data_IF_256032382822
#
_entry.id   IF_256032382822
#
_cell.length_a   1.000
_cell.length_b   1.000
_cell.length_c   1.000
_cell.angle_alpha   90.00
_cell.angle_beta   90.00
_cell.angle_gamma   90.00
#
_symmetry.space_group_name_H-M   'P 1'
#
loop_
_entity.id
_entity.type
_entity.pdbx_description
1 polymer ?
#
# COMPACT_ATOMS: atom_id res chain seq x y z
N UNK A 1 20.47 -7.13 19.24
CA UNK A 1 20.50 -6.20 18.36
C UNK A 1 19.68 -5.32 18.57
N UNK A 2 20.53 -3.95 18.79
CA UNK A 2 20.13 -2.71 19.95
C UNK A 2 19.21 -2.21 18.86
N UNK A 3 17.73 -1.51 19.70
CA UNK A 3 16.80 -0.32 19.34
C UNK A 3 17.09 0.57 18.62
N UNK A 4 17.58 0.39 17.76
CA UNK A 4 18.07 1.82 16.58
C UNK A 4 17.39 2.07 15.81
N UNK A 5 15.82 2.43 15.98
CA UNK A 5 14.58 3.24 15.71
C UNK A 5 13.85 3.59 16.77
N UNK A 6 13.42 4.60 17.43
CA UNK A 6 12.06 5.10 18.06
C UNK A 6 10.30 4.47 17.57
N UNK A 7 9.49 4.66 18.29
CA UNK A 7 8.63 4.74 17.77
C UNK A 7 7.90 6.02 17.19
N UNK A 8 8.15 7.22 17.73
CA UNK A 8 8.58 8.41 16.63
C UNK A 8 9.14 8.64 15.86
N UNK A 9 10.10 7.99 15.26
CA UNK A 9 10.78 7.82 13.86
C UNK A 9 9.73 6.87 12.90
N UNK A 10 9.07 5.30 13.34
CA UNK A 10 8.72 4.87 12.65
C UNK A 10 7.32 5.22 12.24
N UNK A 11 6.51 6.19 12.86
CA UNK A 11 5.21 6.85 12.53
C UNK A 11 5.84 7.72 11.50
N UNK A 12 6.83 8.60 11.73
CA UNK A 12 7.23 10.05 11.18
C UNK A 12 7.77 9.44 9.80
N UNK A 13 8.29 8.03 9.24
CA UNK A 13 8.73 7.68 8.10
C UNK A 13 7.15 7.19 7.38
N UNK A 14 6.47 6.31 8.37
CA UNK A 14 5.00 5.93 7.59
C UNK A 14 4.46 7.11 7.07
N UNK A 15 4.19 8.80 8.05
CA UNK A 15 3.77 9.62 7.36
C UNK A 15 4.12 10.59 6.39
N UNK A 16 5.62 10.15 6.43
CA UNK A 16 6.11 11.39 4.80
C UNK A 16 6.51 10.20 4.32
N UNK A 17 6.05 9.03 4.12
CA UNK A 17 6.10 7.63 2.75
C UNK A 17 4.56 8.16 2.34
N UNK A 18 3.38 8.16 3.08
CA UNK A 18 2.36 8.66 3.04
C UNK A 18 2.07 9.72 2.15
N UNK A 19 2.59 11.31 2.62
CA UNK A 19 2.50 12.43 1.95
C UNK A 19 3.23 12.50 0.80
N UNK A 20 4.79 11.57 0.57
CA UNK A 20 5.32 11.58 -0.43
C UNK A 20 4.93 11.03 -1.63
N UNK A 21 3.38 9.96 -1.35
CA UNK A 21 2.80 9.82 -2.58
C UNK A 21 1.79 10.45 -3.08
N UNK A 22 1.10 10.93 -1.80
CA UNK A 22 0.27 11.88 -2.48
C UNK A 22 0.44 13.92 -3.25
N UNK A 23 1.74 13.62 -2.62
CA UNK A 23 2.81 14.97 -3.27
C UNK A 23 2.84 14.52 -5.08
N UNK A 24 3.63 13.10 -4.76
CA UNK A 24 3.82 12.55 -6.46
C UNK A 24 3.06 12.44 -7.73
N UNK A 25 1.64 11.75 -7.18
CA UNK A 25 0.38 11.22 -7.40
C UNK A 25 -0.07 12.51 -7.91
N UNK A 26 -0.36 13.46 -7.17
CA UNK A 26 -1.51 14.57 -7.17
C UNK A 26 -0.53 15.28 -8.27
N UNK A 27 0.68 15.65 -8.12
CA UNK A 27 1.43 16.43 -9.11
C UNK A 27 1.62 16.11 -10.70
N UNK A 28 1.52 14.58 -10.71
CA UNK A 28 0.95 13.88 -12.03
C UNK A 28 -0.41 14.10 -12.72
N UNK A 29 -1.31 14.02 -11.62
CA UNK A 29 -2.80 14.09 -11.79
C UNK A 29 -3.15 15.87 -12.06
N UNK A 30 -2.36 16.45 -11.42
CA UNK A 30 -2.91 18.18 -11.64
C UNK A 30 -2.60 18.45 -13.20
N UNK A 31 -0.82 17.90 -13.64
CA UNK A 31 -0.81 17.79 -14.95
C UNK A 31 -1.27 17.34 -15.74
N UNK A 32 -1.98 16.29 -15.47
CA UNK A 32 -3.29 16.01 -16.77
C UNK A 32 -4.62 16.95 -16.68
N UNK A 33 -4.88 17.19 -15.52
CA UNK A 33 -6.35 18.35 -15.54
C UNK A 33 -5.43 19.51 -16.58
N UNK A 34 -4.53 19.83 -16.14
CA UNK A 34 -4.26 20.98 -16.83
C UNK A 34 -4.24 21.25 -18.48
N UNK A 35 -4.21 19.56 -18.86
CA UNK A 35 -3.93 19.35 -20.00
C UNK A 35 -4.92 19.33 -21.19
N UNK A 36 -5.82 20.03 -21.89
CA UNK A 36 -7.37 19.82 -22.03
C UNK A 36 -7.63 18.09 -22.99
N UNK A 37 -6.05 18.19 -23.89
CA UNK A 37 -5.90 17.55 -25.36
C UNK A 37 -5.18 15.82 -24.71
N UNK A 38 -5.06 15.94 -23.19
CA UNK A 38 -4.82 14.80 -22.67
C UNK A 38 -6.01 13.77 -22.35
N UNK A 39 -5.63 12.45 -22.12
CA UNK A 39 -6.53 11.76 -21.73
C UNK A 39 -6.59 11.68 -19.82
N UNK A 40 -7.65 12.08 -19.40
CA UNK A 40 -7.45 12.08 -18.22
C UNK A 40 -7.26 11.13 -16.83
N UNK A 41 -7.91 9.82 -17.79
CA UNK A 41 -8.07 8.17 -17.52
C UNK A 41 -6.08 7.99 -17.41
N UNK A 42 -5.56 8.46 -18.25
CA UNK A 42 -4.44 7.92 -18.53
C UNK A 42 -3.13 8.52 -17.51
N UNK A 43 -3.83 10.06 -17.33
CA UNK A 43 -3.04 10.45 -16.18
C UNK A 43 -3.33 9.84 -14.12
N UNK A 44 -5.02 9.82 -14.20
CA UNK A 44 -5.60 9.63 -13.45
C UNK A 44 -4.43 8.03 -13.01
N UNK A 45 -4.36 6.85 -13.81
CA UNK A 45 -3.79 5.58 -13.96
C UNK A 45 -2.28 5.81 -13.40
N UNK A 46 -1.67 6.70 -14.38
CA UNK A 46 -0.24 6.93 -14.18
C UNK A 46 -0.02 7.53 -12.85
N UNK A 47 -0.58 8.81 -12.00
CA UNK A 47 -0.75 8.90 -10.95
C UNK A 47 -0.91 7.93 -9.89
N UNK A 48 -1.50 6.90 -9.85
CA UNK A 48 -0.77 5.59 -8.64
C UNK A 48 -0.08 5.24 -8.77
N UNK A 49 0.15 5.22 -10.31
CA UNK A 49 2.18 4.28 -10.34
C UNK A 49 2.78 4.96 -9.49
N UNK A 50 2.83 6.25 -10.18
CA UNK A 50 4.25 7.10 -9.75
C UNK A 50 3.80 7.68 -7.75
N UNK A 51 2.45 8.02 -7.63
CA UNK A 51 2.03 8.02 -6.26
C UNK A 51 2.50 7.05 -4.97
N UNK A 52 2.42 5.71 -5.87
CA UNK A 52 2.61 3.89 -4.77
C UNK A 52 4.43 3.81 -4.81
N UNK A 53 4.69 4.40 -5.99
CA UNK A 53 6.22 4.42 -6.20
C UNK A 53 6.92 5.04 -5.54
N UNK A 54 6.75 6.28 -4.76
CA UNK A 54 7.02 7.16 -4.31
C UNK A 54 7.07 7.50 -2.59
N UNK A 55 5.50 6.18 -2.42
CA UNK A 55 5.25 5.82 -0.97
C UNK A 55 6.90 5.23 -0.30
N UNK A 56 7.24 4.28 -0.94
CA UNK A 56 8.71 3.40 -0.58
C UNK A 56 10.07 4.38 -0.50
N UNK A 57 9.62 5.79 -1.41
CA UNK A 57 11.04 6.67 -1.32
C UNK A 57 11.57 7.03 0.11
N UNK A 58 10.68 7.81 0.74
CA UNK A 58 11.23 7.89 2.44
C UNK A 58 11.71 6.64 2.97
N UNK A 59 11.21 5.47 2.96
CA UNK A 59 11.42 4.96 3.79
C UNK A 59 13.09 4.59 3.19
N UNK A 60 13.42 4.06 2.07
CA UNK A 60 14.58 3.84 1.65
C UNK A 60 15.57 4.87 1.89
N UNK A 61 15.40 5.84 1.91
CA UNK A 61 16.34 6.81 1.89
C UNK A 61 16.58 6.79 3.66
N UNK A 62 15.62 7.02 4.03
CA UNK A 62 15.82 6.79 5.70
C UNK A 62 16.79 5.84 6.40
N UNK A 63 16.69 4.55 5.93
CA UNK A 63 17.59 3.39 5.77
C UNK A 63 19.23 3.02 5.11
N UNK A 64 19.10 3.86 4.13
CA UNK A 64 20.27 4.16 3.65
C UNK A 64 20.96 5.51 4.42
N UNK A 65 20.33 6.22 4.96
CA UNK A 65 21.06 7.80 5.91
C UNK A 65 21.66 6.44 6.77
N UNK A 66 20.72 5.87 7.87
CA UNK A 66 21.52 5.43 8.90
C UNK A 66 21.91 4.10 8.12
N UNK A 67 22.33 3.84 7.22
CA UNK A 67 23.51 2.49 6.68
C UNK A 67 22.88 1.29 7.28
N UNK A 68 21.87 1.09 7.79
CA UNK A 68 21.09 -0.01 7.28
C UNK A 68 21.22 -1.04 6.51
N UNK A 69 20.99 -2.51 6.15
CA UNK A 69 21.24 -3.52 5.37
C UNK A 69 19.67 -3.40 4.72
N UNK A 70 19.35 -3.05 3.45
CA UNK A 70 17.72 -2.70 3.32
C UNK A 70 16.90 -4.21 3.49
N UNK A 71 17.77 -5.16 2.16
CA UNK A 71 17.02 -6.66 2.27
C UNK A 71 16.99 -7.13 3.51
N UNK A 72 18.07 -7.18 4.42
CA UNK A 72 17.93 -7.89 5.80
C UNK A 72 16.93 -7.31 6.71
N UNK A 73 16.92 -5.90 6.85
CA UNK A 73 16.21 -4.69 7.69
C UNK A 73 14.44 -4.96 6.97
N UNK A 74 14.24 -5.26 5.77
CA UNK A 74 12.71 -5.30 5.71
C UNK A 74 12.45 -7.09 5.71
N UNK A 75 13.53 -7.74 5.68
CA UNK A 75 12.55 -8.78 6.07
C UNK A 75 12.38 -9.36 4.94
N UNK A 76 13.07 -9.42 3.75
CA UNK A 76 12.73 -9.68 1.88
C UNK A 76 14.05 -11.13 2.23
N UNK A 77 13.38 -11.83 2.51
CA UNK A 77 13.92 -13.26 2.46
C UNK A 77 13.35 -14.04 1.28
N UNK A 78 14.16 -15.35 0.54
CA UNK A 78 13.44 -16.18 -0.01
C UNK A 78 12.44 -16.90 0.78
N UNK A 79 11.95 -17.42 -0.01
CA UNK A 79 10.65 -18.37 0.26
C UNK A 79 10.30 -20.01 -0.44
N UNK A 80 10.20 -20.73 0.38
CA UNK A 80 10.24 -22.02 -0.14
C UNK A 80 8.87 -21.89 -1.33
N UNK A 81 8.91 -23.13 -2.49
CA UNK A 81 7.98 -23.37 -3.51
C UNK A 81 6.43 -23.44 -2.47
N UNK A 82 6.56 -24.41 -1.80
CA UNK A 82 5.39 -24.83 -0.85
C UNK A 82 5.17 -23.97 0.03
N UNK A 83 5.44 -22.72 0.50
CA UNK A 83 5.28 -21.70 1.28
C UNK A 83 3.93 -20.81 0.08
N UNK A 84 4.92 -20.76 -1.24
CA UNK A 84 4.43 -19.73 -2.07
C UNK A 84 2.66 -20.53 -2.31
N UNK A 85 2.91 -21.98 -2.52
CA UNK A 85 1.74 -22.27 -2.93
C UNK A 85 0.71 -22.37 -1.66
N UNK A 86 0.85 -22.18 -0.70
CA UNK A 86 0.03 -22.45 0.45
C UNK A 86 -0.43 -20.79 0.74
N UNK A 87 0.49 -20.09 0.22
CA UNK A 87 0.31 -18.55 0.34
C UNK A 87 -0.93 -18.01 -0.47
N UNK A 88 -1.11 -18.64 -2.05
CA UNK A 88 -1.95 -18.51 -3.01
C UNK A 88 -3.22 -19.39 -2.18
N UNK A 89 -3.24 -20.58 -2.34
CA UNK A 89 -4.77 -20.99 -1.69
C UNK A 89 -5.08 -20.28 -0.77
N UNK A 90 -4.10 -20.14 0.69
CA UNK A 90 -4.92 -19.31 1.23
C UNK A 90 -5.43 -17.94 1.29
N UNK A 91 -4.65 -16.85 -0.17
CA UNK A 91 -5.38 -15.77 -0.35
C UNK A 91 -6.23 -15.54 -1.42
N UNK A 92 -6.70 -16.84 -2.11
CA UNK A 92 -7.66 -17.48 -2.43
C UNK A 92 -8.78 -17.36 -1.79
N UNK A 93 -8.69 -18.51 -0.73
CA UNK A 93 -10.20 -18.41 -0.16
C UNK A 93 -10.43 -16.99 1.03
N UNK A 94 -9.39 -16.49 1.31
CA UNK A 94 -9.80 -15.28 1.82
C UNK A 94 -10.50 -13.63 0.98
N UNK A 95 -10.10 -14.09 -0.23
CA UNK A 95 -10.66 -13.17 -1.48
C UNK A 95 -11.54 -13.40 -1.28
N UNK A 96 -12.36 -14.93 -1.53
CA UNK A 96 -13.42 -15.44 -1.86
C UNK A 96 -14.54 -14.94 -0.27
N UNK A 97 -14.10 -15.53 0.41
CA UNK A 97 -14.56 -14.76 1.89
C UNK A 97 -14.51 -13.42 2.13
N UNK A 98 -13.90 -12.27 1.68
CA UNK A 98 -13.88 -11.08 1.85
C UNK A 98 -15.07 -10.48 1.06
N UNK A 99 -15.16 -11.18 -0.34
CA UNK A 99 -16.18 -10.87 -1.47
C UNK A 99 -17.92 -11.02 -1.16
N UNK A 100 -18.15 -12.43 -0.78
CA UNK A 100 -18.73 -12.67 0.38
C UNK A 100 -19.63 -11.81 1.27
N UNK A 101 -18.35 -11.75 2.04
CA UNK A 101 -18.98 -10.75 3.11
C UNK A 101 -19.04 -9.16 2.65
N UNK A 102 -18.56 -8.55 1.83
CA UNK A 102 -18.56 -7.77 1.41
C UNK A 102 -19.87 -7.17 0.92
N UNK A 103 -20.70 -8.46 0.19
CA UNK A 103 -22.34 -8.61 -0.62
C UNK A 103 -23.04 -8.62 0.73
N UNK A 104 -22.77 -9.31 2.10
CA UNK A 104 -23.62 -9.24 3.05
C UNK A 104 -23.86 -8.05 3.37
N UNK A 105 -22.86 -7.51 3.78
CA UNK A 105 -22.72 -6.01 4.38
C UNK A 105 -23.49 -5.05 3.21
N UNK A 106 -23.02 -5.17 2.08
CA UNK A 106 -23.94 -3.97 1.21
C UNK A 106 -25.33 -4.48 1.16
N UNK A 107 -25.96 -5.81 1.55
CA UNK A 107 -27.32 -5.93 1.32
C UNK A 107 -27.95 -5.07 2.46
N UNK A 108 -27.20 -4.59 3.61
CA UNK A 108 -27.96 -4.01 4.76
C UNK A 108 -27.42 -2.42 4.41
N UNK A 109 -26.21 -1.97 3.96
CA UNK A 109 -25.72 -1.04 3.93
C UNK A 109 -25.53 -0.15 3.07
N UNK A 110 -26.24 -0.30 1.84
CA UNK A 110 -25.42 0.36 0.31
C UNK A 110 -24.27 0.80 0.72
N UNK A 111 -23.47 0.60 -0.27
CA UNK A 111 -22.24 2.01 -0.63
C UNK A 111 -22.69 3.47 -0.63
N UNK A 112 -22.65 4.39 -0.10
CA UNK A 112 -22.72 5.97 -0.73
C UNK A 112 -22.50 5.77 -2.14
N UNK A 113 -22.91 6.86 -2.51
CA UNK A 113 -23.04 7.51 -4.24
C UNK A 113 -22.02 8.02 -4.34
N UNK A 114 -20.48 8.91 -3.48
CA UNK A 114 -19.24 9.15 -4.15
C UNK A 114 -18.47 7.48 -4.00
N UNK A 115 -18.87 6.77 -3.65
CA UNK A 115 -18.05 5.21 -3.91
C UNK A 115 -17.97 4.63 -4.59
N UNK A 116 -19.52 4.70 -5.16
CA UNK A 116 -19.80 4.54 -6.23
C UNK A 116 -19.17 5.08 -7.67
N UNK A 117 -19.01 6.34 -7.47
CA UNK A 117 -18.61 6.87 -8.60
C UNK A 117 -17.44 7.40 -8.56
N UNK A 118 -16.79 6.95 -7.18
CA UNK A 118 -15.16 6.51 -7.16
C UNK A 118 -14.77 5.38 -8.39
N UNK A 119 -15.76 4.09 -7.74
CA UNK A 119 -15.63 3.32 -8.71
C UNK A 119 -15.88 3.53 -9.98
N UNK A 120 -16.57 3.84 -10.38
CA UNK A 120 -16.58 4.61 -11.63
C UNK A 120 -15.34 4.73 -12.16
N UNK A 121 -14.72 6.01 -12.09
CA UNK A 121 -13.40 6.97 -12.67
C UNK A 121 -12.44 5.57 -12.35
N UNK A 122 -12.30 4.96 -11.73
CA UNK A 122 -11.28 4.25 -11.24
C UNK A 122 -11.65 2.27 -12.86
N UNK A 123 -12.35 2.21 -13.19
CA UNK A 123 -12.66 1.54 -14.35
C UNK A 123 -12.43 1.52 -15.68
N UNK A 124 -11.33 1.15 -16.06
CA UNK A 124 -10.23 0.95 -17.27
C UNK A 124 -11.39 0.69 -18.41
N UNK A 125 -11.49 1.91 -19.34
CA UNK A 125 -12.02 1.44 -20.76
C UNK A 125 -11.10 1.34 -21.96
N UNK A 126 -9.67 0.87 -21.89
CA UNK A 126 -8.59 0.35 -22.47
C UNK A 126 -7.26 -0.17 -21.69
N UNK A 127 -7.40 -1.41 -22.86
CA UNK A 127 -6.06 -2.23 -22.54
C UNK A 127 -4.73 -1.89 -21.81
N UNK A 128 -4.46 -0.50 -22.02
CA UNK A 128 -3.70 0.18 -21.33
C UNK A 128 -4.14 0.98 -19.98
N UNK A 129 -5.08 1.18 -20.20
CA UNK A 129 -5.59 1.62 -18.84
C UNK A 129 -5.81 0.85 -18.08
N UNK A 130 -6.53 -1.13 -18.64
CA UNK A 130 -6.21 -1.63 -17.16
C UNK A 130 -4.80 -2.29 -17.07
N UNK A 131 -3.88 -2.42 -17.90
CA UNK A 131 -2.12 -2.61 -17.89
C UNK A 131 -2.02 -1.66 -16.22
N UNK A 132 -1.55 -0.60 -16.84
CA UNK A 132 -1.53 0.37 -16.04
C UNK A 132 -2.19 0.61 -14.39
N UNK A 133 -3.62 0.33 -14.46
CA UNK A 133 -4.34 0.10 -12.68
C UNK A 133 -3.94 -0.85 -12.42
N UNK A 134 -3.62 -2.14 -13.27
CA UNK A 134 -2.93 -3.80 -12.70
C UNK A 134 -1.61 -3.56 -11.82
N UNK A 135 -0.87 -2.90 -12.47
CA UNK A 135 0.64 -2.52 -12.04
C UNK A 135 0.39 -1.62 -11.01
N UNK A 136 -0.74 -0.20 -10.42
CA UNK A 136 -0.27 0.10 -9.69
C UNK A 136 -0.98 -0.74 -8.81
N UNK A 137 -1.99 -0.93 -8.58
CA UNK A 137 -2.65 -1.88 -7.64
C UNK A 137 -2.38 -3.32 -6.77
N UNK A 138 -2.02 -4.37 -7.94
CA UNK A 138 -1.38 -5.30 -8.03
C UNK A 138 -0.19 -5.82 -7.80
N UNK A 139 0.65 -5.05 -7.81
CA UNK A 139 2.14 -5.07 -7.75
C UNK A 139 2.45 -3.83 -7.21
N UNK A 140 2.74 -2.68 -7.55
CA UNK A 140 3.52 -1.36 -7.06
C UNK A 140 3.11 -1.39 -5.52
N UNK A 141 1.79 -1.31 -4.79
CA UNK A 141 0.89 -0.94 -3.82
C UNK A 141 1.25 -1.61 -3.16
N UNK A 142 1.12 -3.24 -3.22
CA UNK A 142 1.33 -4.36 -2.50
C UNK A 142 2.78 -3.89 -1.99
N UNK A 143 3.79 -4.05 -2.91
CA UNK A 143 5.12 -4.24 -2.63
C UNK A 143 5.46 -3.14 -1.71
N UNK A 144 5.23 -1.70 -1.77
CA UNK A 144 5.04 -0.65 -1.16
C UNK A 144 4.69 -0.36 0.28
N UNK A 145 3.65 -0.97 0.27
CA UNK A 145 2.83 -1.21 1.53
C UNK A 145 3.75 -2.30 2.65
N UNK A 146 3.59 -3.39 1.88
CA UNK A 146 4.21 -4.29 2.91
C UNK A 146 5.55 -4.36 3.35
N UNK A 147 6.78 -3.62 2.74
CA UNK A 147 8.10 -3.11 2.49
C UNK A 147 7.45 -2.24 4.42
N UNK A 148 6.55 -1.07 3.46
CA UNK A 148 6.72 -0.11 5.07
C UNK A 148 5.83 -0.54 6.04
N UNK A 149 4.90 -1.05 5.83
CA UNK A 149 3.81 -1.76 7.32
C UNK A 149 4.70 -2.64 8.20
N UNK A 150 4.76 -3.61 7.14
CA UNK A 150 5.26 -4.89 8.00
C UNK A 150 7.13 -5.65 7.63
N UNK A 151 7.44 -4.70 6.73
CA UNK A 151 9.04 -4.55 6.73
C UNK A 151 9.69 -3.36 7.37
N UNK A 152 8.80 -2.86 7.74
CA UNK A 152 9.76 -1.68 8.73
C UNK A 152 8.84 -1.13 9.87
N UNK A 153 7.96 -0.71 9.59
CA UNK A 153 6.94 -0.51 11.23
C UNK A 153 6.68 -1.27 11.97
N UNK A 154 6.39 -2.56 11.30
CA UNK A 154 5.76 -3.39 12.80
C UNK A 154 7.28 -3.40 13.45
N UNK A 155 8.29 -4.03 12.49
CA UNK A 155 9.29 -4.23 12.79
C UNK A 155 9.62 -3.60 14.30
N UNK A 156 9.83 -2.07 14.14
CA UNK A 156 10.06 -1.28 15.11
C UNK A 156 9.40 -1.44 16.69
N UNK A 157 7.72 -1.58 16.46
CA UNK A 157 7.37 -1.93 17.07
C UNK A 157 6.93 -3.14 17.92
N UNK A 158 7.42 -4.23 17.00
CA UNK A 158 8.02 -5.34 18.01
C UNK A 158 9.49 -5.55 18.65
N UNK A 159 10.01 -5.24 18.30
CA UNK A 159 11.54 -4.47 18.86
C UNK A 159 11.34 -3.92 19.92
N UNK A 160 10.62 -2.98 19.58
CA UNK A 160 10.58 -1.98 21.23
C UNK A 160 9.37 -2.46 22.19
N UNK A 161 7.98 -2.97 21.87
CA UNK A 161 7.62 -3.90 22.58
C UNK A 161 7.58 -5.19 23.37
N UNK A 162 8.27 -5.84 22.54
CA UNK A 162 9.00 -7.15 22.92
C UNK A 162 7.30 -8.01 22.58
N UNK A 163 6.56 -7.64 22.31
CA UNK A 163 5.33 -8.09 21.79
C UNK A 163 5.02 -8.25 20.31
N UNK A 164 4.76 -9.47 19.93
CA UNK A 164 4.73 -9.27 18.21
C UNK A 164 3.06 -9.45 18.26
N UNK A 165 2.37 -9.93 19.04
CA UNK A 165 1.06 -9.92 18.79
C UNK A 165 0.33 -8.33 18.90
N UNK A 166 0.91 -7.34 19.94
CA UNK A 166 0.46 -6.43 19.68
C UNK A 166 1.09 -5.53 18.86
N UNK A 167 1.84 -5.51 18.33
CA UNK A 167 2.87 -5.09 17.45
C UNK A 167 1.88 -5.22 15.65
N UNK A 168 2.18 -6.62 15.81
CA UNK A 168 0.64 -6.99 14.61
C UNK A 168 -0.49 -6.06 14.51
N UNK A 169 -1.14 -6.16 15.57
CA UNK A 169 -3.06 -5.59 15.87
C UNK A 169 -2.40 -3.71 16.07
N UNK A 170 -1.22 -3.28 16.14
CA UNK A 170 -1.13 -2.08 16.06
C UNK A 170 -0.90 -1.84 14.54
N UNK A 171 0.12 -2.24 14.18
CA UNK A 171 0.43 -2.24 12.43
C UNK A 171 -0.83 -2.17 11.56
N UNK A 172 -1.94 -3.32 12.19
CA UNK A 172 -3.11 -3.50 11.22
C UNK A 172 -3.78 -2.12 11.79
N UNK A 173 -4.16 -1.97 12.70
CA UNK A 173 -5.18 -0.30 12.88
C UNK A 173 -4.30 0.51 12.35
N UNK A 174 -3.03 1.24 12.19
CA UNK A 174 -2.71 2.42 11.18
C UNK A 174 -2.86 1.81 9.87
N UNK A 175 -3.05 0.48 9.63
CA UNK A 175 -2.75 0.63 7.99
C UNK A 175 -4.65 0.79 7.79
N UNK A 176 -5.02 0.11 8.36
CA UNK A 176 -6.64 0.25 8.09
C UNK A 176 -7.75 1.62 8.35
N UNK A 177 -6.62 2.28 9.12
CA UNK A 177 -6.68 3.85 9.34
C UNK A 177 -6.71 4.78 8.22
N UNK A 178 -5.50 4.28 7.77
CA UNK A 178 -5.08 4.80 6.28
C UNK A 178 -6.35 4.47 4.83
N UNK A 179 -6.56 3.38 4.78
CA UNK A 179 -7.23 2.47 3.79
C UNK A 179 -9.18 2.60 4.11
N UNK A 180 -9.32 3.37 5.34
CA UNK A 180 -11.18 4.08 5.57
C UNK A 180 -11.49 4.91 4.32
N UNK A 181 -12.59 4.02 3.59
CA UNK A 181 -13.29 5.01 2.73
C UNK A 181 -14.36 5.49 3.22
#
# INVERSE_FOLDING_TARGET
MNNRFSIQAAFGIVILSILSAFIAGGLVLAIGLSNPDSSQKFYTFFSFIIGQGFMIVPLLWFLKSKREPIFKRLRINSISYETLIHSIMLSTGVIILSDELDRIIQSFFPAPEYIVDLNALLRPETFLGFVLLFIAVAIIAPIGEELLFRGFFQQVLEKHWKDVTRAILMTALVFSMIHMN
#
